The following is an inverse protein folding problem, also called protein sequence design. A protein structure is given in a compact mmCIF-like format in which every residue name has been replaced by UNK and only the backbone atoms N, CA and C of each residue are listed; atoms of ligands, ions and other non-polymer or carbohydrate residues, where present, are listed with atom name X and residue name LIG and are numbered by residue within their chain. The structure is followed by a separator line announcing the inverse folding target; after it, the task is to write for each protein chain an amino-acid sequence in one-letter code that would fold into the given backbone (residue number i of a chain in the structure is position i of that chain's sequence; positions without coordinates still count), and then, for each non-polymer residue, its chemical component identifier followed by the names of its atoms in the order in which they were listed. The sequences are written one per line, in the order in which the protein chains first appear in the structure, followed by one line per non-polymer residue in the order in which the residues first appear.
data_IF_041397452195
#
_entry.id   IF_041397452195
#
_cell.length_a   1.000
_cell.length_b   1.000
_cell.length_c   1.000
_cell.angle_alpha   90.00
_cell.angle_beta   90.00
_cell.angle_gamma   90.00
#
_symmetry.space_group_name_H-M   'P 1'
#
loop_
_entity.id
_entity.type
_entity.pdbx_description
1 polymer ?
#
# COMPACT_ATOMS: atom_id res chain seq x y z
N UNK A 1 51.45 -33.39 7.95
CA UNK A 1 52.19 -33.45 9.73
C UNK A 1 51.99 -35.32 10.06
N UNK A 2 52.05 -36.48 9.85
CA UNK A 2 53.80 -36.45 9.60
C UNK A 2 55.30 -36.12 10.56
N UNK A 3 55.38 -37.73 11.02
CA UNK A 3 56.28 -37.47 12.10
C UNK A 3 55.80 -37.81 13.47
N UNK A 4 56.39 -38.64 14.30
CA UNK A 4 57.94 -39.42 14.49
C UNK A 4 57.46 -40.25 15.13
N UNK A 5 57.82 -41.54 14.88
CA UNK A 5 58.38 -42.96 15.36
C UNK A 5 59.64 -42.52 15.56
N UNK A 6 60.11 -42.87 16.59
CA UNK A 6 61.63 -42.67 17.45
C UNK A 6 61.61 -44.21 17.93
N UNK A 7 62.16 -44.68 17.38
CA UNK A 7 63.14 -46.22 17.27
C UNK A 7 64.90 -45.82 18.13
N UNK A 8 64.85 -46.38 19.65
CA UNK A 8 65.75 -46.48 20.34
C UNK A 8 66.22 -48.24 20.21
N UNK A 9 67.62 -48.24 20.05
CA UNK A 9 68.70 -49.17 19.78
C UNK A 9 68.49 -49.33 20.99
N UNK A 10 68.29 -50.58 21.41
CA UNK A 10 69.01 -51.52 22.84
C UNK A 10 70.01 -52.59 22.16
N UNK A 11 71.30 -52.08 22.31
CA UNK A 11 72.64 -52.42 22.35
C UNK A 11 72.97 -53.77 23.75
N UNK A 12 72.54 -54.85 23.12
CA UNK A 12 73.40 -55.71 23.42
C UNK A 12 74.16 -56.29 24.42
N UNK A 13 74.20 -55.89 25.75
CA UNK A 13 75.32 -56.36 26.68
C UNK A 13 74.96 -57.43 27.64
N UNK A 14 75.39 -58.37 26.78
CA UNK A 14 75.39 -60.05 27.78
C UNK A 14 76.12 -59.72 28.78
N UNK A 15 75.52 -59.69 30.28
CA UNK A 15 76.01 -60.06 31.70
C UNK A 15 75.38 -61.23 32.40
N UNK A 16 76.98 -61.45 32.44
CA UNK A 16 77.04 -62.77 33.56
C UNK A 16 76.14 -62.59 34.52
N UNK A 17 74.94 -63.39 34.54
CA UNK A 17 73.72 -63.25 35.66
C UNK A 17 74.40 -64.31 36.66
N UNK A 18 75.49 -63.85 37.40
CA UNK A 18 75.82 -63.70 39.09
C UNK A 18 74.35 -64.61 39.47
N UNK A 19 73.71 -65.65 39.91
CA UNK A 19 72.68 -65.95 40.69
C UNK A 19 72.27 -64.96 41.97
N UNK A 20 71.72 -63.87 42.18
CA UNK A 20 71.42 -62.89 43.39
C UNK A 20 71.04 -63.53 44.37
N UNK A 21 71.44 -63.65 45.85
CA UNK A 21 71.20 -64.71 46.61
C UNK A 21 69.72 -64.85 46.94
N UNK A 22 68.91 -65.64 46.82
CA UNK A 22 67.55 -65.85 47.70
C UNK A 22 67.89 -65.92 48.90
N UNK A 23 67.34 -64.28 49.85
CA UNK A 23 66.93 -64.95 51.02
C UNK A 23 65.79 -65.45 51.69
N UNK A 24 65.97 -65.89 52.43
CA UNK A 24 64.77 -66.82 53.12
C UNK A 24 63.66 -65.68 53.77
N UNK A 25 62.28 -66.27 54.06
CA UNK A 25 61.28 -65.22 54.56
C UNK A 25 61.98 -64.73 55.41
N UNK A 26 61.17 -63.09 55.54
CA UNK A 26 61.37 -62.15 56.87
C UNK A 26 63.34 -61.84 56.75
N UNK A 27 63.90 -62.07 56.04
CA UNK A 27 65.23 -61.25 55.08
C UNK A 27 65.19 -60.97 54.05
N UNK A 28 65.56 -59.67 53.60
CA UNK A 28 65.80 -58.59 52.64
C UNK A 28 67.66 -58.90 52.04
N UNK A 29 68.43 -58.91 50.94
CA UNK A 29 69.43 -58.47 50.37
C UNK A 29 69.99 -56.89 50.68
N UNK A 30 70.72 -56.75 52.28
CA UNK A 30 71.58 -56.07 51.78
C UNK A 30 72.30 -55.00 51.26
N UNK A 31 72.75 -53.98 51.37
CA UNK A 31 73.52 -53.44 50.49
C UNK A 31 75.13 -53.97 49.87
N UNK A 32 75.18 -54.76 50.98
CA UNK A 32 76.38 -55.76 51.30
C UNK A 32 76.37 -57.25 50.47
N UNK A 33 75.21 -57.48 50.04
CA UNK A 33 74.67 -58.61 49.35
C UNK A 33 74.45 -59.81 50.46
N UNK A 34 74.32 -59.54 51.85
CA UNK A 34 73.97 -60.29 52.46
C UNK A 34 72.59 -60.17 53.32
N UNK A 35 71.90 -61.01 53.35
CA UNK A 35 70.36 -61.54 54.19
C UNK A 35 70.13 -60.77 55.29
N UNK A 36 69.69 -59.42 55.50
CA UNK A 36 69.54 -58.69 56.88
C UNK A 36 67.63 -59.22 57.29
N UNK A 37 67.92 -59.47 58.61
CA UNK A 37 66.94 -59.38 58.92
C UNK A 37 65.80 -58.52 58.87
N UNK A 38 64.58 -58.14 58.82
CA UNK A 38 63.36 -57.00 58.76
C UNK A 38 63.31 -57.08 60.01
N UNK A 39 63.28 -55.33 60.07
CA UNK A 39 63.11 -54.66 61.26
C UNK A 39 61.81 -55.17 61.99
N UNK A 40 61.23 -55.97 63.10
CA UNK A 40 60.50 -55.90 63.61
C UNK A 40 59.69 -55.09 63.90
N UNK A 41 58.23 -55.27 63.71
CA UNK A 41 56.99 -56.63 63.17
C UNK A 41 57.46 -57.15 61.91
N UNK A 42 58.03 -56.24 60.94
CA UNK A 42 57.99 -57.04 59.77
C UNK A 42 58.25 -58.59 59.64
N UNK A 43 57.05 -59.50 58.53
CA UNK A 43 57.65 -60.38 58.71
C UNK A 43 58.28 -60.83 57.21
N UNK A 44 57.39 -59.80 56.18
CA UNK A 44 58.91 -59.75 55.09
C UNK A 44 58.90 -58.74 54.81
N UNK A 45 59.99 -57.96 53.98
CA UNK A 45 60.65 -56.47 53.69
C UNK A 45 61.06 -56.51 52.26
N UNK A 46 61.09 -55.93 51.33
CA UNK A 46 62.47 -55.61 50.59
C UNK A 46 63.35 -54.48 51.01
N UNK A 47 63.52 -53.66 51.85
CA UNK A 47 64.80 -53.10 52.09
C UNK A 47 64.21 -52.90 53.89
N UNK A 48 65.40 -52.50 54.16
CA UNK A 48 65.54 -51.80 55.68
C UNK A 48 64.07 -50.85 56.26
N UNK A 49 63.31 -50.80 54.68
CA UNK A 49 62.48 -49.57 55.23
C UNK A 49 60.95 -49.76 54.84
N UNK A 50 60.94 -50.47 53.22
CA UNK A 50 59.92 -51.24 52.58
C UNK A 50 59.31 -52.60 53.07
N UNK A 51 58.18 -52.61 53.57
CA UNK A 51 57.44 -53.95 53.78
C UNK A 51 57.01 -54.87 52.30
N UNK A 52 57.27 -55.70 52.22
CA UNK A 52 56.73 -56.44 50.68
C UNK A 52 55.35 -57.24 51.29
N UNK A 53 54.77 -57.18 52.14
CA UNK A 53 53.49 -57.70 52.63
C UNK A 53 52.23 -57.03 53.38
N UNK A 54 51.41 -56.60 53.28
CA UNK A 54 50.69 -56.58 54.30
C UNK A 54 50.08 -57.96 55.60
N UNK A 55 50.88 -57.54 56.68
CA UNK A 55 51.01 -58.50 57.37
C UNK A 55 49.74 -58.46 58.64
N UNK A 56 48.89 -59.41 58.72
CA UNK A 56 47.80 -59.41 59.28
C UNK A 56 46.56 -58.32 59.21
N UNK A 57 46.51 -57.30 58.18
CA UNK A 57 46.00 -56.81 57.97
C UNK A 57 46.39 -55.30 58.49
N UNK A 58 47.38 -54.48 58.98
CA UNK A 58 47.72 -53.50 58.99
C UNK A 58 48.94 -53.08 58.34
N UNK A 59 49.16 -51.82 57.86
CA UNK A 59 50.31 -51.36 56.90
C UNK A 59 51.14 -50.75 58.27
N UNK A 60 52.31 -50.14 58.03
CA UNK A 60 53.70 -49.83 58.81
C UNK A 60 54.68 -49.11 57.73
N UNK A 61 54.24 -48.31 56.43
CA UNK A 61 55.32 -47.73 56.42
C UNK A 61 54.85 -46.08 56.52
N UNK A 62 56.08 -45.45 56.35
CA UNK A 62 55.82 -43.94 56.67
C UNK A 62 54.69 -42.73 55.64
N UNK A 63 54.83 -43.18 54.31
CA UNK A 63 54.25 -42.85 53.10
C UNK A 63 52.80 -43.25 52.59
N UNK A 64 52.11 -43.96 53.30
CA UNK A 64 50.60 -44.70 53.20
C UNK A 64 50.23 -44.81 54.37
N UNK A 65 50.31 -43.71 55.70
CA UNK A 65 49.38 -44.14 56.74
C UNK A 65 47.90 -44.28 56.80
N UNK A 66 47.34 -44.59 55.98
CA UNK A 66 45.69 -44.47 55.65
C UNK A 66 44.94 -45.66 55.88
N UNK A 67 45.47 -46.79 55.21
CA UNK A 67 44.68 -47.99 55.20
C UNK A 67 44.51 -48.54 56.18
N UNK A 68 43.33 -48.90 56.73
CA UNK A 68 42.81 -50.10 57.84
C UNK A 68 43.23 -51.24 57.78
N UNK A 69 42.84 -52.01 56.66
CA UNK A 69 43.25 -53.21 56.15
C UNK A 69 43.80 -53.32 54.18
N UNK A 70 44.83 -54.35 54.08
CA UNK A 70 44.96 -54.67 52.64
C UNK A 70 44.74 -55.61 51.84
N UNK A 71 44.93 -56.54 50.30
CA UNK A 71 45.12 -57.63 49.75
C UNK A 71 46.03 -57.66 50.14
N UNK A 72 47.29 -56.58 49.22
CA UNK A 72 48.92 -56.73 48.92
C UNK A 72 49.70 -55.14 49.07
N UNK A 73 50.79 -55.33 48.78
CA UNK A 73 51.81 -54.49 49.13
C UNK A 73 51.48 -53.12 48.28
N UNK A 74 50.87 -53.25 46.75
CA UNK A 74 50.85 -52.12 45.92
C UNK A 74 50.07 -51.13 46.25
N UNK A 75 50.13 -50.11 44.94
CA UNK A 75 49.44 -48.86 45.55
C UNK A 75 48.17 -48.78 45.39
N UNK A 76 47.28 -49.98 45.11
CA UNK A 76 45.89 -50.18 44.67
C UNK A 76 45.42 -51.17 45.91
N UNK A 77 46.49 -51.60 46.77
CA UNK A 77 46.03 -53.00 47.67
C UNK A 77 45.50 -52.69 48.95
N UNK A 78 44.70 -51.57 49.11
CA UNK A 78 43.46 -51.18 50.94
C UNK A 78 42.35 -52.23 50.17
N UNK A 79 42.21 -52.80 51.14
CA UNK A 79 40.53 -53.53 51.30
C UNK A 79 39.38 -52.72 52.57
N UNK A 80 39.94 -51.92 53.34
CA UNK A 80 39.51 -51.00 54.05
C UNK A 80 40.79 -49.36 54.70
N UNK A 81 39.77 -48.34 54.92
CA UNK A 81 40.45 -47.49 55.47
C UNK A 81 40.56 -46.81 57.11
N UNK A 82 41.12 -46.10 57.72
CA UNK A 82 41.35 -46.37 59.07
C UNK A 82 40.29 -44.95 59.08
N UNK A 83 39.88 -44.51 60.36
CA UNK A 83 39.00 -43.25 60.74
C UNK A 83 39.14 -42.21 59.94
N UNK A 84 38.20 -40.74 59.13
CA UNK A 84 38.69 -39.85 58.54
C UNK A 84 38.96 -40.71 57.16
N UNK A 85 39.39 -41.58 56.59
CA UNK A 85 39.26 -42.30 55.15
C UNK A 85 38.25 -43.03 54.36
N UNK A 86 38.52 -42.66 53.30
CA UNK A 86 37.23 -43.02 52.28
C UNK A 86 38.16 -44.20 51.02
N UNK A 87 37.87 -45.81 51.08
CA UNK A 87 38.45 -46.54 50.18
C UNK A 87 37.77 -46.28 48.22
N UNK A 88 38.74 -46.13 47.49
CA UNK A 88 38.36 -46.14 46.11
C UNK A 88 39.38 -46.76 45.39
N UNK A 89 39.26 -47.75 44.35
CA UNK A 89 39.83 -48.34 43.40
C UNK A 89 41.07 -49.12 44.36
N UNK A 90 40.78 -49.61 45.64
CA UNK A 90 42.08 -50.14 46.50
C UNK A 90 43.15 -48.59 47.15
N UNK A 91 42.35 -47.31 46.87
CA UNK A 91 43.50 -46.64 47.88
C UNK A 91 42.00 -45.81 48.62
N UNK A 92 42.95 -45.24 49.85
CA UNK A 92 42.69 -44.60 50.73
C UNK A 92 42.72 -43.07 50.23
N UNK A 93 41.58 -42.20 50.07
CA UNK A 93 41.30 -40.84 50.37
C UNK A 93 40.88 -40.26 51.22
N UNK A 94 41.66 -39.13 52.01
CA UNK A 94 41.33 -38.25 52.77
C UNK A 94 39.96 -37.62 52.57
N UNK A 95 38.97 -38.26 53.80
CA UNK A 95 37.61 -37.47 53.69
C UNK A 95 37.20 -36.05 53.35
N UNK A 96 38.44 -35.55 54.00
CA UNK A 96 38.01 -33.93 54.00
C UNK A 96 38.60 -33.14 52.38
N UNK A 97 39.33 -34.03 51.70
CA UNK A 97 39.67 -34.21 50.28
C UNK A 97 39.06 -34.72 49.35
N UNK A 98 38.27 -35.25 49.45
CA UNK A 98 37.35 -35.74 48.81
C UNK A 98 37.04 -35.58 46.62
N UNK A 99 37.79 -36.24 45.43
CA UNK A 99 37.50 -35.37 44.47
C UNK A 99 35.85 -34.30 43.98
N UNK A 100 35.67 -33.79 43.76
CA UNK A 100 34.51 -33.13 43.40
C UNK A 100 33.53 -34.16 43.20
N UNK A 101 32.44 -34.42 43.58
CA UNK A 101 30.82 -35.16 43.17
C UNK A 101 30.79 -36.65 43.52
N UNK A 102 31.72 -36.30 45.17
CA UNK A 102 32.30 -37.71 45.57
C UNK A 102 31.54 -37.58 47.36
N UNK A 103 31.33 -38.56 48.03
CA UNK A 103 31.19 -38.44 49.71
C UNK A 103 31.47 -40.16 49.70
N UNK A 104 31.92 -40.24 51.18
CA UNK A 104 32.27 -41.56 51.80
C UNK A 104 31.12 -42.35 52.58
N UNK A 105 29.95 -42.74 51.87
CA UNK A 105 29.10 -43.73 53.16
C UNK A 105 29.90 -44.86 53.58
N UNK A 106 30.17 -45.05 54.68
CA UNK A 106 30.24 -46.64 55.24
C UNK A 106 32.06 -46.57 54.91
N UNK A 107 32.85 -45.46 54.84
CA UNK A 107 34.09 -45.73 54.45
C UNK A 107 34.51 -46.07 53.07
N UNK A 108 33.24 -45.87 52.20
CA UNK A 108 33.97 -46.72 50.80
C UNK A 108 33.53 -44.64 49.94
N UNK A 109 34.23 -44.48 49.03
CA UNK A 109 33.96 -43.41 48.25
C UNK A 109 32.94 -43.32 47.51
N UNK A 110 32.04 -43.16 47.17
CA UNK A 110 30.69 -43.14 46.30
C UNK A 110 31.03 -41.90 45.41
N UNK A 111 29.50 -41.67 44.02
CA UNK A 111 29.47 -40.95 43.35
C UNK A 111 27.89 -40.11 44.37
N UNK A 112 28.24 -39.39 44.27
CA UNK A 112 26.79 -37.76 44.93
C UNK A 112 25.53 -38.40 44.16
N UNK A 113 24.46 -38.97 44.48
CA UNK A 113 23.29 -39.33 43.71
C UNK A 113 22.76 -37.64 43.71
N UNK A 114 22.69 -37.50 42.21
CA UNK A 114 22.52 -35.73 41.92
C UNK A 114 22.65 -35.73 40.45
N UNK A 115 23.04 -36.69 39.79
CA UNK A 115 23.29 -35.95 38.72
C UNK A 115 24.49 -35.47 37.85
N UNK A 116 24.97 -35.15 36.81
CA UNK A 116 26.04 -34.42 36.39
C UNK A 116 25.89 -32.96 36.87
N UNK A 117 27.20 -32.36 37.18
CA UNK A 117 27.50 -31.33 38.24
C UNK A 117 27.53 -31.02 39.37
N UNK A 118 27.33 -32.30 40.15
CA UNK A 118 27.32 -31.86 41.31
C UNK A 118 29.31 -31.96 42.16
N UNK A 119 29.00 -31.06 42.89
CA UNK A 119 30.79 -30.28 43.48
C UNK A 119 31.00 -31.48 44.98
N UNK A 120 29.25 -31.84 45.73
CA UNK A 120 29.47 -31.60 47.16
C UNK A 120 27.91 -32.17 47.12
N UNK A 121 28.27 -33.58 48.14
CA UNK A 121 26.84 -34.04 48.81
C UNK A 121 27.35 -33.94 50.64
N UNK A 122 26.72 -34.33 51.12
CA UNK A 122 26.58 -34.37 52.91
C UNK A 122 26.98 -35.85 52.86
N UNK A 123 26.99 -36.59 54.08
CA UNK A 123 26.84 -37.59 54.90
C UNK A 123 26.14 -38.87 54.32
N UNK A 124 25.18 -38.15 54.49
CA UNK A 124 23.90 -38.79 53.29
C UNK A 124 23.75 -39.30 52.12
N UNK A 125 24.59 -38.19 51.63
CA UNK A 125 24.55 -38.27 50.16
C UNK A 125 23.43 -37.13 49.42
N UNK A 126 23.06 -36.62 50.43
CA UNK A 126 22.04 -35.68 49.72
C UNK A 126 23.17 -34.24 49.20
N UNK A 127 22.71 -34.13 47.46
CA UNK A 127 23.71 -32.73 46.88
C UNK A 127 23.41 -31.68 48.00
N UNK A 128 24.45 -31.11 48.01
CA UNK A 128 24.86 -29.56 48.93
C UNK A 128 25.30 -28.74 48.09
N UNK A 129 25.78 -29.43 46.89
CA UNK A 129 26.45 -27.72 46.25
C UNK A 129 26.72 -28.35 44.83
N UNK A 130 26.46 -27.06 43.19
CA UNK A 130 26.20 -27.89 42.25
C UNK A 130 27.80 -27.16 41.53
N UNK A 131 27.96 -27.32 40.80
CA UNK A 131 29.25 -26.38 39.42
C UNK A 131 28.29 -25.38 39.32
N UNK A 132 28.62 -24.50 39.97
CA UNK A 132 28.07 -22.88 39.31
C UNK A 132 28.75 -22.60 38.36
N UNK A 133 29.87 -22.57 37.72
CA UNK A 133 30.83 -21.83 37.17
C UNK A 133 30.58 -22.75 35.50
N UNK A 134 29.77 -23.83 35.61
CA UNK A 134 29.01 -24.48 34.25
C UNK A 134 27.87 -24.31 34.19
N UNK A 135 26.73 -23.55 35.10
CA UNK A 135 25.77 -23.37 35.30
C UNK A 135 24.80 -24.19 35.93
N UNK A 136 25.24 -24.85 36.81
CA UNK A 136 24.08 -25.79 37.27
C UNK A 136 23.50 -25.16 38.56
N UNK A 137 22.98 -25.31 39.02
CA UNK A 137 22.41 -24.68 39.98
C UNK A 137 21.44 -25.98 40.52
N UNK A 138 20.94 -25.63 42.42
CA UNK A 138 21.22 -26.93 43.00
C UNK A 138 19.43 -26.60 43.36
N UNK A 139 18.57 -27.79 43.08
CA UNK A 139 17.71 -27.60 43.35
C UNK A 139 17.00 -28.47 44.35
N UNK A 140 16.38 -27.86 45.83
CA UNK A 140 16.32 -28.19 46.70
C UNK A 140 15.89 -28.98 47.39
N UNK A 141 14.45 -29.37 46.36
CA UNK A 141 13.47 -30.05 46.69
C UNK A 141 13.62 -31.79 46.29
N UNK A 142 14.50 -31.53 45.17
CA UNK A 142 15.34 -33.24 44.56
C UNK A 142 16.31 -33.13 45.11
N UNK A 143 17.16 -32.95 45.88
CA UNK A 143 19.12 -32.42 46.16
C UNK A 143 19.11 -32.78 44.97
N UNK A 144 19.42 -32.52 43.86
CA UNK A 144 19.86 -32.72 42.39
C UNK A 144 20.39 -31.30 41.68
N UNK A 145 21.36 -31.43 40.87
CA UNK A 145 21.69 -30.11 39.94
C UNK A 145 21.08 -30.15 39.03
N UNK A 146 20.22 -29.33 38.60
CA UNK A 146 19.74 -28.88 37.12
C UNK A 146 20.78 -27.85 36.33
N UNK A 147 21.06 -27.93 35.33
CA UNK A 147 21.54 -27.45 33.91
C UNK A 147 20.12 -26.94 33.49
N UNK A 148 20.50 -25.27 32.91
CA UNK A 148 19.70 -25.08 32.42
C UNK A 148 20.17 -24.33 31.08
N UNK A 149 19.56 -25.06 29.95
CA UNK A 149 19.93 -25.09 28.31
C UNK A 149 19.75 -23.64 27.73
N UNK A 150 20.54 -23.34 26.82
CA UNK A 150 20.36 -22.54 25.92
C UNK A 150 19.93 -21.39 26.41
N UNK A 151 18.87 -20.41 25.94
CA UNK A 151 18.18 -19.67 26.99
C UNK A 151 17.54 -19.73 28.02
N UNK A 152 17.45 -20.59 28.92
CA UNK A 152 16.93 -20.75 30.12
C UNK A 152 17.29 -19.96 31.19
N UNK A 153 17.00 -19.01 32.29
CA UNK A 153 17.30 -18.57 33.19
C UNK A 153 16.54 -19.62 34.51
N UNK A 154 17.77 -19.66 35.38
CA UNK A 154 17.71 -20.16 37.12
C UNK A 154 16.12 -19.21 37.24
N UNK A 155 15.50 -19.75 37.62
CA UNK A 155 14.75 -18.72 39.11
C UNK A 155 14.98 -19.40 40.39
N UNK A 156 15.64 -19.20 41.14
CA UNK A 156 15.51 -19.64 42.81
C UNK A 156 14.75 -19.99 43.42
N UNK A 157 13.09 -18.52 42.89
CA UNK A 157 12.34 -19.00 43.76
C UNK A 157 11.26 -20.02 43.48
N UNK A 158 11.41 -20.59 42.34
CA UNK A 158 10.11 -21.81 41.43
C UNK A 158 11.49 -22.81 41.89
N UNK A 159 12.81 -22.82 41.91
CA UNK A 159 13.82 -24.24 41.47
C UNK A 159 13.60 -24.81 40.29
N UNK A 160 13.39 -24.08 39.65
CA UNK A 160 13.53 -23.82 38.28
C UNK A 160 14.17 -22.97 37.00
N UNK A 161 14.19 -24.11 35.92
CA UNK A 161 15.20 -23.09 34.46
C UNK A 161 13.44 -22.52 34.21
N UNK A 162 13.54 -21.21 33.41
CA UNK A 162 12.29 -20.68 33.13
C UNK A 162 12.89 -19.96 31.62
N UNK A 163 12.07 -19.19 30.92
CA UNK A 163 12.63 -19.03 29.56
C UNK A 163 12.73 -17.34 29.95
N UNK A 164 13.88 -16.90 29.16
CA UNK A 164 13.96 -15.28 29.34
C UNK A 164 12.91 -14.51 28.57
N UNK A 165 12.32 -13.37 28.70
CA UNK A 165 11.76 -12.84 28.08
C UNK A 165 12.00 -12.19 26.72
N UNK A 166 11.10 -12.56 25.50
CA UNK A 166 11.53 -12.61 24.04
C UNK A 166 11.80 -14.30 23.76
N UNK A 167 11.53 -15.30 24.49
CA UNK A 167 11.71 -16.57 23.98
C UNK A 167 10.77 -17.57 24.89
N UNK A 168 10.27 -18.81 24.07
CA UNK A 168 9.30 -19.29 24.77
C UNK A 168 9.57 -20.82 24.52
N UNK A 169 9.27 -22.03 25.46
CA UNK A 169 9.78 -22.75 26.12
C UNK A 169 9.50 -23.98 24.69
N UNK A 170 10.52 -25.06 24.49
CA UNK A 170 10.38 -26.08 23.34
C UNK A 170 10.91 -27.34 24.28
N UNK A 171 10.41 -28.27 23.62
CA UNK A 171 10.63 -29.56 24.17
C UNK A 171 11.65 -29.98 23.31
N UNK A 172 12.69 -29.67 23.02
CA UNK A 172 13.84 -30.69 22.03
C UNK A 172 15.11 -29.13 22.82
N UNK A 173 15.08 -27.95 22.93
CA UNK A 173 16.38 -27.22 23.44
C UNK A 173 15.92 -26.20 24.73
N UNK A 174 14.48 -27.00 25.14
CA UNK A 174 14.61 -25.61 26.49
C UNK A 174 13.65 -24.41 26.08
N UNK A 175 14.32 -23.45 25.34
CA UNK A 175 13.87 -22.37 25.24
C UNK A 175 14.56 -21.95 23.71
N UNK A 176 13.80 -21.52 22.48
CA UNK A 176 13.74 -20.49 21.41
C UNK A 176 12.99 -19.18 21.52
N UNK A 177 13.93 -18.71 20.70
CA UNK A 177 13.81 -17.33 20.36
C UNK A 177 12.46 -16.74 19.72
N UNK A 178 11.97 -15.42 20.25
CA UNK A 178 10.58 -15.19 19.34
C UNK A 178 10.98 -15.12 18.18
N UNK A 179 12.42 -14.45 17.99
CA UNK A 179 12.59 -14.08 16.26
C UNK A 179 12.80 -15.06 15.07
N UNK A 180 12.57 -16.42 15.45
CA UNK A 180 12.65 -17.04 14.98
C UNK A 180 11.19 -17.09 14.22
N UNK A 181 10.12 -16.46 14.95
CA UNK A 181 8.79 -16.65 13.90
C UNK A 181 8.89 -15.03 13.02
N UNK A 182 10.12 -14.23 13.14
CA UNK A 182 10.27 -13.42 12.67
C UNK A 182 10.65 -12.10 12.99
N UNK A 183 11.53 -11.08 12.35
CA UNK A 183 12.35 -10.08 13.43
C UNK A 183 11.20 -8.81 14.15
N UNK A 184 9.54 -9.10 13.95
CA UNK A 184 9.35 -7.72 14.34
C UNK A 184 8.45 -8.63 15.33
N UNK A 185 8.46 -9.70 16.03
CA UNK A 185 8.03 -10.81 16.97
C UNK A 185 8.22 -9.95 18.11
N UNK A 186 7.98 -9.81 19.19
CA UNK A 186 8.24 -9.33 20.83
C UNK A 186 7.86 -10.07 21.82
N UNK A 187 6.66 -10.96 21.51
CA UNK A 187 6.35 -12.09 22.30
C UNK A 187 5.60 -13.57 22.00
N UNK A 188 6.01 -14.64 22.35
CA UNK A 188 5.32 -15.97 21.23
C UNK A 188 5.31 -16.92 21.98
N UNK A 189 4.72 -17.66 21.86
CA UNK A 189 4.12 -19.24 22.27
C UNK A 189 4.52 -19.88 21.32
N UNK A 190 4.79 -21.43 21.63
CA UNK A 190 5.19 -22.71 20.87
C UNK A 190 3.90 -22.11 19.58
N UNK A 191 2.64 -21.82 19.85
CA UNK A 191 2.19 -22.24 18.99
C UNK A 191 1.92 -20.66 18.06
N UNK A 192 3.07 -20.00 18.21
CA UNK A 192 3.44 -18.45 17.55
C UNK A 192 3.18 -16.94 18.39
N UNK A 193 3.55 -15.96 17.27
CA UNK A 193 3.80 -14.81 17.84
C UNK A 193 2.06 -14.54 18.70
N UNK A 194 2.70 -13.77 19.77
CA UNK A 194 1.74 -13.12 20.96
C UNK A 194 1.05 -11.71 20.65
N UNK A 195 2.35 -11.22 20.78
CA UNK A 195 2.65 -9.46 20.11
C UNK A 195 4.06 -9.16 19.82
N UNK A 196 3.49 -7.69 18.70
CA UNK A 196 4.97 -7.63 17.77
C UNK A 196 4.94 -6.14 18.28
N UNK A 197 6.73 -6.19 17.79
CA UNK A 197 7.80 -4.55 18.29
C UNK A 197 6.79 -3.56 17.74
N UNK A 198 6.86 -2.25 18.76
CA UNK A 198 6.22 -1.22 18.78
C UNK A 198 6.03 -0.31 17.66
N UNK A 199 4.97 -0.19 17.02
CA UNK A 199 4.98 0.57 15.61
C UNK A 199 4.26 -1.11 14.38
N UNK A 200 4.35 -2.23 14.95
CA UNK A 200 3.64 -3.21 14.30
C UNK A 200 2.37 -3.63 14.75
N UNK A 201 1.49 -4.99 14.27
CA UNK A 201 0.22 -4.92 14.10
C UNK A 201 0.76 -6.76 13.99
N UNK A 202 -0.27 -7.02 14.74
CA UNK A 202 -0.55 -8.50 14.89
C UNK A 202 -1.52 -9.11 14.50
N UNK A 203 -2.07 -9.90 13.08
CA UNK A 203 -2.84 -10.52 12.22
C UNK A 203 -2.31 -11.96 11.67
N UNK A 204 -3.47 -12.72 11.81
CA UNK A 204 -3.49 -14.71 11.58
C UNK A 204 -2.16 -14.96 11.86
N UNK A 205 -1.55 -14.95 13.05
CA UNK A 205 -0.74 -14.86 13.91
C UNK A 205 0.92 -14.36 13.62
N UNK A 206 0.87 -13.38 12.62
CA UNK A 206 2.06 -12.62 12.10
C UNK A 206 1.75 -11.39 12.02
N UNK A 207 3.64 -11.01 12.58
CA UNK A 207 3.69 -9.69 12.61
C UNK A 207 3.48 -8.66 11.32
N UNK A 208 3.28 -7.57 11.08
CA UNK A 208 2.89 -6.48 10.15
C UNK A 208 3.57 -5.33 10.31
N UNK A 209 4.26 -4.70 9.54
CA UNK A 209 4.55 -3.43 9.53
C UNK A 209 3.32 -2.45 9.14
N UNK A 210 2.29 -3.26 8.57
CA UNK A 210 0.83 -2.36 8.72
C UNK A 210 0.04 -3.62 8.38
N UNK A 211 -1.38 -3.26 8.48
CA UNK A 211 -2.39 -3.90 8.24
C UNK A 211 -2.29 -4.18 7.11
N UNK A 212 -2.72 -5.75 6.41
CA UNK A 212 -2.91 -6.33 5.35
C UNK A 212 -4.14 -5.70 4.42
N UNK A 213 -4.06 -5.85 3.13
CA UNK A 213 -5.60 -5.52 2.08
C UNK A 213 -6.88 -5.78 2.94
N UNK A 214 -7.67 -5.25 2.83
CA UNK A 214 -9.02 -5.47 3.55
C UNK A 214 -9.06 -5.48 5.40
N UNK A 215 -7.86 -5.11 5.60
CA UNK A 215 -8.29 -4.67 7.06
C UNK A 215 -7.16 -3.25 7.69
N UNK A 216 -8.19 -3.08 8.73
CA UNK A 216 -7.48 -1.89 9.34
C UNK A 216 -7.09 -1.87 11.25
N UNK A 217 -5.66 -1.34 11.42
CA UNK A 217 -5.64 -1.07 12.67
C UNK A 217 -6.87 -0.60 13.81
N UNK A 218 -6.99 -1.52 14.86
CA UNK A 218 -8.38 -0.95 15.49
C UNK A 218 -7.74 -1.08 17.12
N UNK A 219 -6.84 -1.18 17.32
CA UNK A 219 -5.56 -0.81 18.09
C UNK A 219 -4.46 -0.74 17.55
N UNK A 220 -3.24 -0.45 18.09
CA UNK A 220 -2.09 -0.20 17.86
C UNK A 220 -1.69 -1.56 17.89
N UNK A 221 -2.19 -2.50 17.85
CA UNK A 221 -1.40 -3.66 18.21
C UNK A 221 -2.13 -4.85 17.56
N UNK A 222 -3.53 -4.80 16.83
CA UNK A 222 -4.42 -5.54 15.55
C UNK A 222 -5.20 -5.40 14.98
N UNK A 223 -4.89 -5.77 13.59
CA UNK A 223 -5.60 -6.12 12.76
C UNK A 223 -7.41 -6.55 12.65
N UNK A 224 -8.02 -5.70 12.20
CA UNK A 224 -9.34 -5.81 12.07
C UNK A 224 -9.69 -6.21 10.48
N UNK A 225 -10.41 -7.20 10.48
CA UNK A 225 -11.51 -7.20 8.62
C UNK A 225 -12.34 -6.05 8.27
N UNK A 226 -11.91 -5.28 7.55
CA UNK A 226 -12.75 -4.47 6.75
C UNK A 226 -14.19 -4.78 6.50
N UNK A 227 -15.23 -3.97 6.44
CA UNK A 227 -17.19 -5.01 5.56
C UNK A 227 -16.91 -5.53 4.40
N UNK A 228 -17.68 -6.73 4.63
CA UNK A 228 -17.73 -6.99 2.98
C UNK A 228 -17.93 -5.86 1.73
N UNK A 229 -16.78 -6.59 0.85
CA UNK A 229 -16.93 -5.42 -0.37
C UNK A 229 -15.96 -4.27 -0.20
N UNK A 230 -15.58 -4.39 0.88
CA UNK A 230 -14.13 -2.85 1.17
C UNK A 230 -12.83 -3.60 0.73
N UNK A 231 -12.30 -3.19 0.05
CA UNK A 231 -10.85 -3.52 -0.14
C UNK A 231 -9.92 -2.50 0.77
N UNK A 232 -9.95 -1.60 0.93
CA UNK A 232 -9.57 -1.09 2.25
C UNK A 232 -10.59 -0.03 3.20
N UNK A 233 -10.56 -0.23 4.72
CA UNK A 233 -10.99 0.54 5.47
C UNK A 233 -10.40 1.67 6.39
N UNK A 234 -10.81 2.60 7.35
CA UNK A 234 -10.01 3.09 7.97
C UNK A 234 -10.88 2.94 9.97
N UNK A 235 -11.65 2.08 9.34
CA UNK A 235 -12.67 1.23 10.57
C UNK A 235 -13.82 0.80 10.30
N UNK A 236 -14.28 0.13 11.25
CA UNK A 236 -16.00 -1.05 10.93
C UNK A 236 -16.36 0.06 10.82
N UNK A 237 -17.51 -0.73 10.15
CA UNK A 237 -19.04 -0.26 9.80
C UNK A 237 -19.15 0.95 8.41
N UNK A 238 -20.65 1.44 8.32
CA UNK A 238 -20.57 2.30 7.58
C UNK A 238 -19.90 3.37 7.22
N UNK A 239 -19.77 4.45 6.56
CA UNK A 239 -18.96 5.57 5.94
C UNK A 239 -16.88 5.85 6.40
N UNK A 240 -16.75 4.00 6.65
CA UNK A 240 -15.47 4.18 6.75
C UNK A 240 -14.82 3.36 6.01
N UNK A 241 -15.46 3.21 4.64
CA UNK A 241 -14.67 2.54 3.29
C UNK A 241 -13.53 4.08 2.87
N UNK A 242 -12.54 3.59 2.17
CA UNK A 242 -11.29 3.95 1.68
C UNK A 242 -11.09 3.46 0.03
N UNK A 243 -11.41 2.29 0.03
CA UNK A 243 -11.68 1.62 -1.25
C UNK A 243 -12.71 0.02 -1.50
N UNK A 244 -13.07 0.33 -2.36
CA UNK A 244 -14.03 -0.76 -2.85
C UNK A 244 -13.54 -1.77 -3.62
N UNK A 245 -13.99 -2.82 -3.09
CA UNK A 245 -13.30 -4.54 -3.96
C UNK A 245 -15.01 -4.71 -4.84
N UNK A 246 -14.88 -5.81 -4.97
CA UNK A 246 -16.22 -6.98 -5.43
C UNK A 246 -17.02 -7.06 -4.11
N UNK A 247 -18.43 -7.30 -4.27
CA UNK A 247 -19.05 -8.12 -3.44
C UNK A 247 -18.89 -9.74 -3.00
N UNK A 248 -19.54 -10.38 -2.69
CA UNK A 248 -19.97 -12.24 -3.04
C UNK A 248 -20.12 -12.61 -3.82
N UNK A 249 -20.39 -11.90 -5.04
CA UNK A 249 -21.28 -12.25 -6.24
C UNK A 249 -19.68 -11.95 -7.48
N UNK A 250 -18.91 -11.42 -7.16
CA UNK A 250 -17.71 -10.75 -7.61
C UNK A 250 -18.16 -9.36 -8.88
N UNK A 251 -19.63 -8.53 -8.43
CA UNK A 251 -19.62 -7.46 -8.87
C UNK A 251 -18.96 -6.55 -8.33
N UNK A 252 -18.28 -5.77 -9.02
CA UNK A 252 -17.82 -4.09 -8.68
C UNK A 252 -18.24 -3.13 -7.95
N UNK A 253 -17.66 -3.07 -6.74
CA UNK A 253 -18.91 -2.05 -5.76
C UNK A 253 -17.78 -0.54 -6.13
N UNK A 254 -18.50 0.59 -5.70
CA UNK A 254 -18.06 2.03 -5.84
C UNK A 254 -18.30 2.83 -4.91
N UNK A 255 -17.26 3.51 -4.27
CA UNK A 255 -16.84 4.36 -3.34
C UNK A 255 -17.68 5.52 -3.49
N UNK A 256 -18.52 5.37 -2.49
CA UNK A 256 -19.63 6.68 -2.14
C UNK A 256 -19.55 7.60 -0.47
N UNK A 257 -19.08 8.58 -0.43
CA UNK A 257 -18.86 9.31 1.45
C UNK A 257 -18.45 8.27 2.15
N UNK A 258 -17.80 7.58 1.83
CA UNK A 258 -17.15 6.21 3.06
C UNK A 258 -17.80 5.07 2.77
N UNK A 259 -18.66 4.43 2.00
CA UNK A 259 -19.55 3.44 1.52
C UNK A 259 -19.49 3.20 0.64
N UNK A 260 -19.14 1.42 0.57
CA UNK A 260 -19.01 0.69 -0.88
C UNK A 260 -20.79 0.60 -1.34
N UNK A 261 -20.86 0.91 -2.60
CA UNK A 261 -22.11 0.89 -3.30
C UNK A 261 -22.13 0.07 -4.69
N UNK A 262 -23.13 -0.32 -5.04
CA UNK A 262 -23.47 -0.86 -6.52
C UNK A 262 -23.56 0.11 -7.32
N UNK A 263 -23.30 -0.19 -9.03
CA UNK A 263 -23.49 0.93 -10.00
C UNK A 263 -24.29 1.85 -9.99
N UNK A 264 -25.81 0.81 -9.60
CA UNK A 264 -27.08 1.91 -9.40
C UNK A 264 -27.38 2.35 -8.44
N UNK A 265 -26.53 2.25 -7.53
CA UNK A 265 -26.61 2.86 -6.12
C UNK A 265 -25.72 4.13 -5.98
N UNK A 266 -25.23 4.58 -6.98
CA UNK A 266 -23.98 5.99 -7.08
C UNK A 266 -25.54 7.12 -6.78
N UNK A 267 -26.03 7.74 -6.31
CA UNK A 267 -26.92 8.54 -6.33
C UNK A 267 -26.67 9.21 -7.93
N UNK A 268 -28.21 9.48 -8.66
CA UNK A 268 -28.74 9.87 -9.39
C UNK A 268 -29.69 10.88 -9.60
N UNK A 269 -29.63 11.87 -10.22
CA UNK A 269 -30.53 13.24 -10.30
C UNK A 269 -30.44 14.38 -9.57
N UNK A 270 -31.47 15.50 -9.77
CA UNK A 270 -31.23 16.84 -9.69
C UNK A 270 -31.33 17.31 -7.75
N UNK A 271 -31.99 15.88 -7.16
CA UNK A 271 -32.18 16.10 -5.69
C UNK A 271 -30.90 15.90 -4.87
N UNK A 272 -30.12 14.94 -5.30
CA UNK A 272 -28.59 14.44 -4.84
C UNK A 272 -27.94 16.07 -4.89
N UNK A 273 -27.21 15.98 -3.56
CA UNK A 273 -25.88 17.23 -3.05
C UNK A 273 -24.46 16.37 -3.54
N UNK A 274 -23.42 16.48 -4.30
CA UNK A 274 -24.01 16.84 -5.37
C UNK A 274 -24.71 16.39 -6.66
N UNK A 275 -25.44 16.94 -7.26
CA UNK A 275 -26.27 16.08 -8.22
C UNK A 275 -25.70 15.60 -9.33
N UNK A 276 -26.63 14.16 -8.77
CA UNK A 276 -25.86 13.84 -9.92
C UNK A 276 -24.56 13.08 -9.64
N UNK A 277 -24.05 11.44 -9.49
CA UNK A 277 -23.17 10.73 -9.52
C UNK A 277 -23.26 9.57 -10.68
N UNK A 278 -22.33 9.28 -11.03
CA UNK A 278 -21.85 7.85 -12.06
C UNK A 278 -20.99 6.80 -11.51
N UNK A 279 -21.08 5.77 -11.74
CA UNK A 279 -20.06 4.80 -11.37
C UNK A 279 -19.08 4.76 -12.82
N UNK A 280 -17.74 5.23 -12.20
CA UNK A 280 -16.72 5.30 -12.56
C UNK A 280 -15.53 4.17 -12.22
N UNK A 281 -15.38 3.13 -13.39
CA UNK A 281 -14.98 1.96 -13.48
C UNK A 281 -13.51 2.26 -13.25
N UNK A 282 -12.84 2.75 -13.97
CA UNK A 282 -11.38 3.58 -13.82
C UNK A 282 -10.71 4.17 -12.09
N UNK A 283 -12.08 5.13 -11.59
CA UNK A 283 -11.37 5.09 -10.51
C UNK A 283 -11.81 4.26 -9.12
N UNK A 284 -12.54 3.50 -9.58
CA UNK A 284 -13.80 2.63 -8.66
C UNK A 284 -14.28 3.75 -7.87
N UNK A 285 -14.85 4.86 -8.14
CA UNK A 285 -15.58 5.65 -6.93
C UNK A 285 -16.90 6.35 -7.77
N UNK A 286 -17.87 7.23 -7.35
CA UNK A 286 -18.62 7.56 -7.86
C UNK A 286 -18.52 8.85 -7.83
N UNK A 287 -18.18 9.25 -9.08
CA UNK A 287 -17.82 10.15 -9.54
C UNK A 287 -18.87 11.59 -10.20
N UNK A 288 -18.86 12.64 -9.57
CA UNK A 288 -19.76 13.59 -9.73
C UNK A 288 -19.82 14.19 -11.16
N UNK A 289 -21.55 14.52 -11.54
CA UNK A 289 -21.61 14.36 -12.83
C UNK A 289 -21.29 16.04 -13.71
N UNK A 290 -21.22 17.03 -12.35
CA UNK A 290 -20.76 18.16 -12.91
C UNK A 290 -19.05 18.71 -13.02
N UNK A 291 -18.25 17.65 -12.15
CA UNK A 291 -16.94 18.10 -11.93
C UNK A 291 -16.14 17.30 -13.29
N UNK A 292 -17.16 16.20 -14.06
CA UNK A 292 -16.61 15.76 -15.00
C UNK A 292 -16.81 16.47 -16.38
N UNK A 293 -18.30 16.63 -16.63
CA UNK A 293 -19.18 17.11 -17.88
C UNK A 293 -19.71 18.62 -17.75
N UNK A 294 -19.43 19.50 -16.63
CA UNK A 294 -19.56 20.81 -16.82
C UNK A 294 -20.84 21.18 -16.07
N UNK A 295 -20.47 22.56 -14.75
CA UNK A 295 -21.81 22.90 -14.35
C UNK A 295 -22.88 22.56 -14.95
N UNK A 296 -23.70 21.96 -14.43
CA UNK A 296 -25.49 22.14 -14.53
C UNK A 296 -25.83 20.55 -15.41
N UNK A 297 -24.26 19.54 -15.25
CA UNK A 297 -25.04 18.19 -15.60
C UNK A 297 -24.98 17.33 -14.47
N UNK A 298 -26.70 16.88 -14.80
CA UNK A 298 -27.30 16.32 -13.45
C UNK A 298 -27.85 14.45 -13.60
N UNK A 299 -27.44 14.48 -14.68
CA UNK A 299 -27.03 12.90 -14.93
C UNK A 299 -26.43 12.69 -15.92
N UNK A 300 -25.28 11.70 -16.21
CA UNK A 300 -24.17 11.32 -16.69
C UNK A 300 -23.83 9.85 -16.83
N UNK A 301 -23.44 9.00 -17.61
CA UNK A 301 -22.35 8.29 -17.99
C UNK A 301 -21.18 8.17 -18.15
N UNK A 302 -20.41 7.34 -17.87
CA UNK A 302 -18.99 7.50 -18.49
C UNK A 302 -18.34 8.07 -19.66
N UNK A 303 -19.77 8.13 -20.71
CA UNK A 303 -19.58 8.87 -21.87
C UNK A 303 -19.63 10.25 -21.90
N UNK A 304 -20.41 10.62 -21.27
CA UNK A 304 -21.35 11.97 -21.21
C UNK A 304 -22.18 12.31 -20.12
N UNK A 305 -22.24 13.62 -20.32
CA UNK A 305 -23.88 14.13 -19.87
C UNK A 305 -25.13 13.69 -20.51
N UNK A 306 -26.54 12.90 -20.06
CA UNK A 306 -27.20 12.98 -20.18
C UNK A 306 -28.34 13.16 -20.21
N UNK A 307 -28.04 14.48 -19.09
CA UNK A 307 -29.30 15.69 -18.59
C UNK A 307 -28.81 17.06 -18.26
N UNK A 308 -28.55 17.90 -18.43
CA UNK A 308 -28.98 18.88 -18.09
C UNK A 308 -29.75 19.82 -17.31
N UNK A 309 -29.28 20.55 -16.61
CA UNK A 309 -30.40 21.56 -15.68
C UNK A 309 -29.72 22.97 -15.60
N UNK A 310 -30.65 23.77 -16.29
CA UNK A 310 -29.90 25.21 -16.15
C UNK A 310 -28.60 25.47 -17.23
N UNK A 311 -28.65 24.47 -17.63
CA UNK A 311 -27.09 24.52 -18.84
C UNK A 311 -27.58 23.88 -19.68
N UNK A 312 -26.62 24.14 -21.03
CA UNK A 312 -27.23 23.21 -22.75
C UNK A 312 -25.90 22.28 -22.99
N UNK A 313 -26.90 21.20 -23.61
CA UNK A 313 -26.40 19.50 -23.72
C UNK A 313 -25.49 20.21 -24.89
N UNK A 314 -24.15 20.13 -25.17
CA UNK A 314 -23.55 19.84 -26.44
C UNK A 314 -22.43 18.56 -26.16
N UNK A 315 -22.37 17.81 -27.04
CA UNK A 315 -21.37 16.89 -27.26
C UNK A 315 -21.44 16.25 -26.08
N UNK A 316 -22.06 15.62 -25.28
CA UNK A 316 -22.10 15.12 -24.01
C UNK A 316 -21.45 15.85 -22.83
N UNK A 317 -21.68 17.12 -22.69
CA UNK A 317 -21.35 18.19 -21.58
C UNK A 317 -22.71 19.21 -21.43
N UNK A 318 -22.53 19.77 -20.49
CA UNK A 318 -23.75 20.97 -20.00
C UNK A 318 -22.62 22.48 -20.28
N UNK A 319 -23.18 23.15 -20.93
CA UNK A 319 -22.50 24.11 -21.08
C UNK A 319 -23.43 25.64 -20.81
N UNK A 320 -22.33 26.58 -20.14
CA UNK A 320 -23.69 27.78 -19.91
C UNK A 320 -24.27 28.85 -21.63
N UNK A 321 -23.49 28.54 -22.79
CA UNK A 321 -23.27 29.18 -23.78
C UNK A 321 -23.00 27.86 -24.70
N UNK A 322 -23.79 28.08 -25.93
CA UNK A 322 -23.16 27.48 -27.07
C UNK A 322 -21.56 28.23 -27.51
N UNK A 323 -20.96 27.15 -27.95
CA UNK A 323 -19.82 27.54 -28.92
C UNK A 323 -19.97 27.71 -30.10
N UNK A 324 -18.54 28.73 -30.42
CA UNK A 324 -18.70 29.63 -31.68
C UNK A 324 -18.81 28.17 -32.90
N UNK A 325 -19.66 28.50 -33.99
CA UNK A 325 -20.39 27.57 -35.09
C UNK A 325 -21.44 26.70 -34.59
N UNK A 326 -22.04 27.11 -33.16
CA UNK A 326 -22.92 26.33 -32.73
C UNK A 326 -24.46 27.20 -32.37
N UNK A 327 -25.41 27.00 -32.62
CA UNK A 327 -26.73 27.94 -32.41
C UNK A 327 -27.53 27.41 -31.27
N UNK A 328 -28.34 27.77 -30.29
CA UNK A 328 -29.18 27.38 -29.14
C UNK A 328 -30.47 26.91 -29.80
N UNK A 329 -31.16 25.60 -29.78
CA UNK A 329 -32.38 25.46 -30.22
C UNK A 329 -32.81 24.54 -28.82
N UNK A 330 -33.82 25.29 -27.73
CA UNK A 330 -34.33 24.39 -26.34
C UNK A 330 -33.50 24.39 -25.86
N UNK A 331 -32.63 23.16 -25.38
CA UNK A 331 -31.37 23.06 -24.29
C UNK A 331 -30.45 22.31 -25.04
N UNK A 332 -30.47 22.45 -26.78
CA UNK A 332 -29.08 21.68 -27.09
C UNK A 332 -28.86 23.07 -28.67
N UNK A 333 -26.96 22.72 -28.00
CA UNK A 333 -26.37 23.07 -29.22
C UNK A 333 -26.50 22.35 -30.46
N UNK A 334 -27.36 23.19 -31.44
CA UNK A 334 -26.75 22.40 -33.21
C UNK A 334 -25.54 22.94 -33.88
N UNK A 335 -25.52 22.52 -34.25
CA UNK A 335 -24.25 22.77 -35.91
C UNK A 335 -24.68 23.96 -36.92
N UNK A 336 -24.17 24.94 -36.99
CA UNK A 336 -24.59 26.02 -37.83
C UNK A 336 -24.68 25.36 -39.25
N UNK A 337 -23.79 24.47 -39.56
CA UNK A 337 -23.52 23.83 -40.60
C UNK A 337 -24.84 23.43 -41.35
N UNK A 338 -25.81 22.61 -40.45
CA UNK A 338 -26.86 22.07 -40.74
C UNK A 338 -28.04 23.28 -41.03
N UNK A 339 -27.92 24.74 -40.56
CA UNK A 339 -28.26 25.81 -41.02
C UNK A 339 -28.63 25.96 -42.63
N UNK A 340 -29.52 26.13 -43.12
CA UNK A 340 -29.90 26.23 -44.52
C UNK A 340 -30.36 27.59 -44.50
N UNK A 341 -30.25 28.64 -46.29
CA UNK A 341 -31.13 29.26 -46.47
C UNK A 341 -32.80 29.35 -46.24
N UNK A 342 -33.30 29.90 -45.52
CA UNK A 342 -34.92 29.74 -45.61
C UNK A 342 -35.55 28.66 -44.50
N UNK A 343 -34.47 28.66 -43.44
CA UNK A 343 -35.33 27.92 -42.11
C UNK A 343 -35.31 29.01 -41.26
N UNK A 344 -36.33 28.61 -39.99
CA UNK A 344 -36.65 29.67 -39.32
C UNK A 344 -35.38 29.85 -38.51
N UNK A 345 -35.61 31.45 -37.41
CA UNK A 345 -34.33 32.05 -37.41
C UNK A 345 -34.92 33.14 -36.34
N UNK A 346 -34.01 32.55 -35.06
CA UNK A 346 -33.88 33.94 -34.62
C UNK A 346 -32.72 34.83 -34.66
N UNK A 347 -32.59 35.96 -33.65
CA UNK A 347 -31.53 36.91 -34.23
C UNK A 347 -30.21 36.61 -33.73
N UNK A 348 -29.99 35.74 -32.62
CA UNK A 348 -29.24 35.41 -31.68
C UNK A 348 -28.85 34.07 -33.06
N UNK A 349 -29.44 33.24 -33.88
CA UNK A 349 -29.04 32.01 -34.46
C UNK A 349 -28.44 32.54 -35.48
N UNK A 350 -28.66 33.62 -36.34
CA UNK A 350 -28.38 34.77 -37.61
C UNK A 350 -26.78 35.09 -36.70
N UNK A 351 -26.83 35.74 -35.52
CA UNK A 351 -25.65 36.23 -35.23
C UNK A 351 -24.11 35.04 -34.83
N UNK A 352 -25.01 33.84 -34.29
CA UNK A 352 -23.69 32.83 -34.15
C UNK A 352 -23.48 31.81 -35.08
N UNK A 353 -24.37 32.10 -36.38
CA UNK A 353 -23.72 30.92 -37.27
C UNK A 353 -23.86 31.78 -38.66
N UNK A 354 -23.79 33.08 -38.45
CA UNK A 354 -22.81 34.54 -39.67
C UNK A 354 -23.65 34.28 -40.53
N UNK A 355 -25.38 34.21 -40.49
CA UNK A 355 -26.59 34.40 -41.51
C UNK A 355 -26.86 35.51 -40.94
N UNK A 356 -28.45 36.15 -41.62
CA UNK A 356 -28.59 37.35 -41.51
C UNK A 356 -30.42 36.80 -41.13
N UNK A 357 -31.45 37.36 -40.49
CA UNK A 357 -32.48 37.28 -40.01
C UNK A 357 -33.20 38.28 -40.67
N UNK A 358 -34.02 37.33 -41.62
CA UNK A 358 -35.27 38.08 -42.69
C UNK A 358 -36.26 38.50 -41.76
N UNK A 359 -36.43 39.36 -40.98
CA UNK A 359 -37.91 40.21 -40.34
C UNK A 359 -39.03 39.71 -40.97
N UNK A 360 -39.00 40.03 -42.24
CA UNK A 360 -40.62 39.64 -43.41
C UNK A 360 -40.71 38.25 -43.08
N UNK A 361 -39.83 37.12 -43.23
CA UNK A 361 -40.16 36.00 -43.22
C UNK A 361 -39.83 34.77 -41.85
N UNK A 362 -39.27 35.67 -41.33
CA UNK A 362 -38.60 34.97 -40.01
C UNK A 362 -37.36 33.65 -40.13
N UNK A 363 -36.62 33.90 -41.03
CA UNK A 363 -35.86 32.60 -41.92
C UNK A 363 -34.49 33.48 -42.01
N UNK A 364 -33.40 32.54 -41.67
CA UNK A 364 -32.15 33.28 -42.19
C UNK A 364 -31.94 33.01 -43.79
N UNK A 365 -30.94 33.74 -43.90
CA UNK A 365 -30.70 34.30 -45.48
C UNK A 365 -29.30 34.71 -45.12
N UNK A 366 -28.32 34.28 -45.98
CA UNK A 366 -26.79 34.58 -46.65
C UNK A 366 -27.18 36.03 -47.14
N UNK A 367 -27.98 36.42 -47.22
CA UNK A 367 -28.06 37.95 -47.98
C UNK A 367 -29.86 38.93 -47.90
N UNK A 368 -29.75 39.95 -48.09
CA UNK A 368 -30.94 40.38 -47.80
C UNK A 368 -31.75 40.12 -49.26
N UNK A 369 -33.28 40.22 -49.71
CA UNK A 369 -33.56 39.97 -50.58
C UNK A 369 -34.18 41.21 -51.72
N UNK A 370 -33.83 40.85 -52.74
CA UNK A 370 -34.57 41.75 -53.50
C UNK A 370 -35.62 41.46 -53.99
N UNK A 371 -36.64 42.16 -54.85
CA UNK A 371 -38.25 41.96 -54.76
C UNK A 371 -38.27 41.74 -56.09
N UNK A 372 -37.77 40.97 -57.01
CA UNK A 372 -38.12 40.51 -58.50
C UNK A 372 -39.76 39.98 -59.00
N UNK A 373 -40.41 39.81 -57.69
CA UNK A 373 -41.43 39.14 -58.24
C UNK A 373 -42.95 39.72 -57.73
N UNK A 374 -42.47 40.76 -56.55
CA UNK A 374 -43.62 41.34 -56.49
C UNK A 374 -44.41 40.40 -54.66
N UNK A 375 -43.95 39.54 -54.91
CA UNK A 375 -44.44 38.54 -53.80
C UNK A 375 -43.80 38.80 -52.39
N UNK A 376 -43.19 39.32 -52.36
CA UNK A 376 -42.42 40.12 -50.62
C UNK A 376 -41.76 40.60 -50.77
N UNK A 377 -41.85 41.66 -49.64
CA UNK A 377 -41.05 43.04 -49.82
C UNK A 377 -39.70 43.30 -49.89
N UNK A 378 -38.97 44.19 -50.53
CA UNK A 378 -37.54 44.16 -50.72
C UNK A 378 -37.06 43.86 -49.14
N UNK A 379 -35.71 43.65 -48.81
CA UNK A 379 -34.92 43.75 -47.77
C UNK A 379 -33.56 44.42 -47.74
N UNK A 380 -33.60 45.23 -46.42
CA UNK A 380 -31.88 45.48 -46.55
C UNK A 380 -31.26 45.05 -45.34
N UNK A 381 -30.07 45.20 -45.13
CA UNK A 381 -29.59 44.46 -44.35
C UNK A 381 -29.15 46.01 -42.98
N UNK A 382 -29.32 45.28 -42.08
CA UNK A 382 -29.24 46.75 -40.71
C UNK A 382 -28.48 45.71 -39.63
N UNK A 383 -27.11 45.86 -39.41
CA UNK A 383 -26.40 44.47 -38.50
C UNK A 383 -26.51 43.25 -38.80
N UNK A 384 -26.94 42.40 -38.29
CA UNK A 384 -27.35 40.77 -38.30
C UNK A 384 -28.97 40.79 -38.66
N UNK A 385 -29.74 41.86 -39.08
CA UNK A 385 -31.39 41.50 -39.62
C UNK A 385 -31.10 41.85 -40.99
N UNK A 386 -31.85 41.52 -41.73
CA UNK A 386 -32.75 42.27 -43.31
C UNK A 386 -33.96 43.08 -42.68
N UNK A 387 -34.36 44.20 -43.11
CA UNK A 387 -35.11 44.85 -42.54
C UNK A 387 -36.74 45.07 -43.95
N UNK A 388 -37.60 45.21 -43.59
CA UNK A 388 -38.59 45.67 -44.87
C UNK A 388 -38.09 47.00 -45.37
N UNK A 389 -38.07 47.07 -46.72
CA UNK A 389 -38.18 47.96 -47.38
C UNK A 389 -39.74 49.22 -47.44
N UNK A 390 -40.06 48.46 -46.70
CA UNK A 390 -42.07 48.67 -46.72
C UNK A 390 -42.55 48.03 -48.23
N UNK A 391 -43.48 48.66 -48.55
CA UNK A 391 -44.61 48.03 -49.65
C UNK A 391 -44.00 47.42 -50.76
N UNK A 392 -44.48 46.53 -51.55
CA UNK A 392 -44.50 45.87 -52.55
C UNK A 392 -44.02 46.05 -53.61
N UNK A 393 -43.97 47.36 -54.20
CA UNK A 393 -43.44 48.05 -55.28
C UNK A 393 -42.05 48.33 -55.32
N UNK A 394 -41.49 48.16 -53.75
CA UNK A 394 -39.86 48.49 -54.12
C UNK A 394 -39.21 47.09 -54.74
N UNK A 395 -38.28 47.31 -55.02
CA UNK A 395 -37.57 46.23 -55.91
C UNK A 395 -36.45 46.09 -55.25
N UNK A 396 -35.56 47.14 -54.61
CA UNK A 396 -34.24 47.02 -53.49
C UNK A 396 -34.47 48.55 -53.00
N UNK A 397 -33.38 48.48 -51.62
CA UNK A 397 -34.25 49.78 -50.63
C UNK A 397 -32.53 49.21 -50.00
N UNK A 398 -32.03 50.58 -49.20
CA UNK A 398 -31.00 50.46 -48.38
C UNK A 398 -31.35 51.48 -46.85
N UNK A 399 -30.67 51.93 -46.05
CA UNK A 399 -30.88 52.19 -44.78
C UNK A 399 -31.66 53.18 -45.06
N UNK A 400 -31.48 54.04 -46.62
CA UNK A 400 -32.20 55.44 -46.53
C UNK A 400 -33.32 55.33 -47.14
N UNK A 401 -34.13 54.25 -48.02
CA UNK A 401 -35.13 53.86 -48.11
C UNK A 401 -34.60 53.33 -49.75
N UNK A 402 -36.11 53.07 -50.23
CA UNK A 402 -35.66 52.55 -51.91
C UNK A 402 -35.30 53.30 -52.55
N UNK A 403 -34.41 52.66 -53.49
CA UNK A 403 -33.44 53.49 -54.59
C UNK A 403 -33.47 52.64 -55.58
N UNK A 404 -34.73 51.34 -55.87
CA UNK A 404 -35.00 51.17 -56.95
C UNK A 404 -36.64 50.63 -56.71
N UNK A 405 -37.44 50.63 -57.88
CA UNK A 405 -39.00 50.32 -57.96
C UNK A 405 -39.27 49.35 -58.68
N UNK A 406 -39.98 48.49 -59.07
CA UNK A 406 -40.79 47.77 -59.46
C UNK A 406 -41.73 48.29 -60.59
N UNK A 407 -41.91 48.17 -61.80
CA UNK A 407 -42.42 48.41 -62.31
C UNK A 407 -44.14 47.96 -62.37
N UNK A 408 -45.07 48.81 -62.48
CA UNK A 408 -45.16 50.51 -62.98
C UNK A 408 -45.20 51.45 -61.98
N UNK A 409 -44.63 50.87 -61.14
CA UNK A 409 -43.72 52.43 -59.30
C UNK A 409 -42.87 52.94 -60.32
N UNK A 410 -42.49 54.36 -59.81
CA UNK A 410 -41.64 54.91 -60.13
C UNK A 410 -40.67 55.59 -58.86
N UNK A 411 -39.35 55.89 -58.77
CA UNK A 411 -38.86 56.75 -58.02
C UNK A 411 -38.82 58.04 -58.18
N UNK A 412 -39.43 57.89 -56.73
CA UNK A 412 -39.42 60.21 -56.25
C UNK A 412 -38.08 60.56 -55.44
N UNK A 413 -37.49 60.57 -55.97
CA UNK A 413 -36.52 61.45 -55.36
C UNK A 413 -36.93 62.58 -54.36
N UNK A 414 -36.26 63.14 -53.37
CA UNK A 414 -36.63 63.83 -52.15
C UNK A 414 -35.38 64.24 -51.79
N UNK A 415 -35.66 65.70 -51.70
CA UNK A 415 -34.35 66.59 -51.37
C UNK A 415 -33.72 66.18 -49.66
N UNK A 416 -35.35 65.55 -48.90
CA UNK A 416 -34.43 65.10 -47.49
C UNK A 416 -35.22 63.64 -47.78
N UNK A 417 -34.35 62.87 -47.09
CA UNK A 417 -34.74 61.34 -47.49
C UNK A 417 -35.94 61.30 -46.33
N UNK A 418 -36.46 60.22 -46.28
CA UNK A 418 -36.28 58.86 -47.40
C UNK A 418 -37.76 58.98 -48.70
N UNK A 419 -36.65 58.17 -49.46
CA UNK A 419 -36.97 58.04 -50.92
C UNK A 419 -38.45 57.47 -51.32
N UNK A 420 -39.26 57.33 -51.86
CA UNK A 420 -40.69 56.88 -52.17
C UNK A 420 -40.78 55.89 -53.64
N UNK A 421 -41.35 54.96 -53.42
CA UNK A 421 -42.08 54.49 -54.77
C UNK A 421 -42.96 54.79 -54.94
N UNK A 422 -43.65 55.49 -55.98
CA UNK A 422 -45.16 55.99 -56.54
C UNK A 422 -45.26 55.71 -57.34
N UNK A 423 -46.74 55.19 -57.74
CA UNK A 423 -47.49 55.09 -58.90
C UNK A 423 -46.66 55.87 -60.02
N UNK A 424 -47.13 55.81 -61.25
CA UNK A 424 -47.04 56.67 -62.33
C UNK A 424 -48.09 58.10 -62.43
N UNK A 425 -49.57 57.55 -61.91
CA UNK A 425 -50.49 57.98 -62.35
C UNK A 425 -49.98 58.93 -60.43
N UNK A 426 -49.76 58.75 -59.31
CA UNK A 426 -49.35 59.64 -58.46
C UNK A 426 -48.34 60.29 -58.36
N UNK A 427 -47.14 60.18 -59.39
CA UNK A 427 -45.97 60.85 -59.77
C UNK A 427 -47.39 62.31 -60.67
N UNK A 428 -47.95 62.14 -61.89
CA UNK A 428 -48.44 63.04 -62.49
C UNK A 428 -49.40 63.68 -61.74
N UNK A 429 -50.14 63.04 -60.39
CA UNK A 429 -50.71 64.09 -59.77
C UNK A 429 -49.87 65.12 -58.87
N UNK A 430 -48.95 65.18 -59.06
CA UNK A 430 -48.24 65.76 -58.03
C UNK A 430 -47.61 67.34 -58.81
N UNK A 431 -47.82 67.18 -60.01
CA UNK A 431 -47.66 68.56 -60.99
C UNK A 431 -47.56 68.12 -62.05
N UNK A 432 -48.12 69.41 -62.75
CA UNK A 432 -47.91 69.61 -64.50
C UNK A 432 -46.73 69.60 -65.10
N UNK A 433 -45.66 69.79 -64.31
CA UNK A 433 -44.48 69.97 -64.72
C UNK A 433 -43.99 68.55 -64.39
N UNK A 434 -44.58 68.10 -63.80
CA UNK A 434 -43.75 66.13 -63.63
C UNK A 434 -43.91 65.29 -64.73
N UNK A 435 -42.63 64.44 -65.14
CA UNK A 435 -42.74 63.77 -66.11
C UNK A 435 -41.73 62.14 -65.60
N UNK A 436 -41.62 61.30 -65.96
CA UNK A 436 -41.23 59.76 -65.88
C UNK A 436 -40.40 59.70 -67.27
N UNK A 437 -38.48 60.04 -66.53
CA UNK A 437 -37.65 59.84 -67.01
C UNK A 437 -37.17 57.96 -66.69
N UNK A 438 -36.50 57.96 -68.02
CA UNK A 438 -35.96 56.20 -68.21
C UNK A 438 -34.92 56.62 -68.53
N UNK A 439 -34.25 55.54 -67.76
CA UNK A 439 -32.51 55.34 -67.58
C UNK A 439 -31.80 54.43 -67.83
N UNK A 440 -31.22 54.26 -69.51
CA UNK A 440 -30.75 53.14 -69.95
C UNK A 440 -31.61 52.00 -70.58
N UNK A 441 -30.56 51.16 -71.08
CA UNK A 441 -31.12 50.07 -71.98
C UNK A 441 -30.36 48.65 -71.01
N UNK A 442 -31.51 47.95 -70.18
CA UNK A 442 -31.03 46.69 -69.05
C UNK A 442 -31.47 47.01 -68.07
N UNK A 443 -31.68 48.15 -67.30
CA UNK A 443 -31.81 48.63 -65.94
C UNK A 443 -33.30 49.64 -66.05
N UNK A 444 -34.41 49.43 -66.08
CA UNK A 444 -35.56 50.21 -66.38
C UNK A 444 -35.49 51.36 -64.91
N UNK A 445 -34.92 52.20 -64.79
CA UNK A 445 -35.30 52.49 -63.18
C UNK A 445 -36.00 54.13 -63.97
N UNK A 446 -37.41 53.52 -63.52
CA UNK A 446 -38.61 55.08 -63.80
C UNK A 446 -38.01 56.15 -62.75
N UNK A 447 -37.82 57.62 -63.18
CA UNK A 447 -37.34 58.30 -61.74
C UNK A 447 -38.79 59.30 -62.08
N UNK A 448 -39.68 59.68 -61.21
CA UNK A 448 -40.39 60.81 -61.33
C UNK A 448 -39.74 62.25 -60.75
N UNK A 449 -39.11 63.22 -61.70
CA UNK A 449 -38.80 63.89 -61.75
C UNK A 449 -39.54 65.19 -62.08
N UNK A 450 -39.25 66.92 -62.12
CA UNK A 450 -39.75 67.90 -62.51
C UNK A 450 -38.79 68.37 -64.01
N UNK A 451 -39.70 68.44 -65.39
CA UNK A 451 -39.06 69.72 -66.21
C UNK A 451 -38.00 70.48 -65.42
N UNK A 452 -36.75 70.90 -66.28
CA UNK A 452 -35.94 71.91 -65.92
C UNK A 452 -36.69 73.56 -66.48
N UNK A 453 -36.43 74.44 -65.73
CA UNK A 453 -36.80 75.40 -66.58
C UNK A 453 -36.96 76.13 -67.95
N UNK A 454 -38.63 76.53 -68.31
CA UNK A 454 -38.52 76.62 -69.28
C UNK A 454 -38.79 75.43 -70.24
N UNK A 455 -38.71 74.08 -69.85
CA UNK A 455 -39.24 72.95 -69.77
C UNK A 455 -40.58 72.55 -70.18
N UNK A 456 -42.04 72.03 -70.92
CA UNK A 456 -42.60 71.29 -70.47
C UNK A 456 -42.75 69.41 -71.23
N UNK A 457 -43.51 69.11 -70.09
CA UNK A 457 -43.44 67.29 -70.59
C UNK A 457 -44.27 67.38 -72.03
N UNK A 458 -43.51 66.21 -72.64
CA UNK A 458 -43.72 65.97 -73.68
C UNK A 458 -45.86 65.32 -73.33
N UNK A 459 -46.65 65.03 -74.14
CA UNK A 459 -48.17 64.58 -74.39
C UNK A 459 -48.10 63.18 -73.78
N UNK A 460 -46.97 62.61 -74.29
CA UNK A 460 -46.70 61.06 -73.43
C UNK A 460 -45.92 60.93 -72.06
N UNK A 461 -45.62 62.25 -71.58
CA UNK A 461 -45.51 62.10 -70.27
C UNK A 461 -44.06 61.53 -69.85
N UNK A 462 -42.86 61.12 -70.91
CA UNK A 462 -41.95 60.79 -70.34
C UNK A 462 -40.25 61.44 -71.36
N UNK A 463 -40.97 62.86 -71.74
CA UNK A 463 -39.60 63.71 -72.21
C UNK A 463 -39.58 65.15 -71.88
N UNK A 464 -38.97 65.75 -71.74
CA UNK A 464 -38.92 67.57 -71.34
C UNK A 464 -38.65 68.05 -73.26
N UNK A 465 -39.80 68.55 -73.58
CA UNK A 465 -39.48 69.64 -74.66
C UNK A 465 -39.45 71.31 -74.12
N UNK A 466 -38.53 72.14 -74.62
CA UNK A 466 -39.07 73.53 -75.00
C UNK A 466 -40.06 73.66 -74.66
N UNK A 467 -40.66 74.50 -73.95
CA UNK A 467 -41.94 75.27 -74.23
C UNK A 467 -42.34 75.50 -75.34
N UNK A 468 -43.64 75.73 -76.36
CA UNK A 468 -43.44 76.26 -77.45
C UNK A 468 -43.22 78.57 -76.99
#
# INVERSE_FOLDING_TARGET
MQLLSILLILVGGASLAATAPTCGPSTFVGTDGACVPCPSPLATCSSATQALTCDRGLWLTPDKKNAATCSDASATGATSCIDGWCLSAGQCFYSKRLPAGTYCPNRVLQLCPGGSGVTKCDSAGATVACNSGDGYHLQSSSKSCVLCHGYELWDAASEKCVCASGTYATDIVGCAQCTDFGALVKTCTEAGPLTCTDGNVLYDGRCFASCPAATFADSPSTCKACDSGVAACSGAGPGSATACGTDSSGTQLYLYQGNCVTSNQCPTGANYVPPGTFADATSGTCVACAERFGEGAYTCTSQGATGCINAIAHEGRCLASCPGGTYQEGQHCNSCSTLSSGSPCSLDMATSCNYLLDEATSTCTSSCRLNPSGSLPATYRSGSACKSCGPLNVYACDEGGPYQCLGPSTYLPRARRPHKCITVDQCLALGQDRFIQRYGPGKILFECTTCNAGMVPTSDKYRCVYGP
#
